data_IF_126399964807
#
_entry.id   IF_126399964807
#
_cell.length_a   1.000
_cell.length_b   1.000
_cell.length_c   1.000
_cell.angle_alpha   90.00
_cell.angle_beta   90.00
_cell.angle_gamma   90.00
#
_symmetry.space_group_name_H-M   'P 1'
#
loop_
_entity.id
_entity.type
_entity.pdbx_description
1 polymer ?
#
# COMPACT_ATOMS: atom_id res chain seq x y z
N UNK A 1 -14.19 -13.37 -5.35
CA UNK A 1 -14.66 -13.91 -3.90
C UNK A 1 -13.48 -12.42 -3.01
N UNK A 2 -14.27 -11.76 -2.11
CA UNK A 2 -13.93 -11.02 -1.03
C UNK A 2 -12.75 -11.69 -0.41
N UNK A 3 -11.35 -11.01 -0.28
CA UNK A 3 -10.11 -11.94 0.53
C UNK A 3 -10.55 -11.65 2.04
N UNK A 4 -10.13 -12.81 2.60
CA UNK A 4 -11.12 -12.36 4.21
C UNK A 4 -9.88 -11.55 4.70
N UNK A 5 -9.62 -10.95 5.83
CA UNK A 5 -9.03 -9.75 6.60
C UNK A 5 -8.11 -9.81 7.80
N UNK A 6 -8.11 -11.42 7.86
CA UNK A 6 -7.53 -11.76 9.25
C UNK A 6 -6.33 -11.98 8.68
N UNK A 7 -5.19 -12.13 9.90
CA UNK A 7 -3.60 -12.53 9.77
C UNK A 7 -3.36 -13.56 8.51
N UNK A 8 -3.84 -15.07 8.76
CA UNK A 8 -3.78 -15.98 7.71
C UNK A 8 -4.15 -15.96 6.53
N UNK A 9 -4.75 -15.05 6.11
CA UNK A 9 -5.48 -14.99 4.67
C UNK A 9 -4.79 -13.80 4.15
N UNK A 10 -4.21 -12.38 5.00
CA UNK A 10 -3.39 -11.60 4.86
C UNK A 10 -2.13 -11.71 4.16
N UNK A 11 -1.37 -12.70 4.65
CA UNK A 11 0.00 -13.51 4.58
C UNK A 11 0.09 -14.54 3.45
N UNK A 12 -0.84 -14.77 2.86
CA UNK A 12 -0.98 -15.72 1.07
C UNK A 12 -1.82 -14.73 0.18
N UNK A 13 -1.73 -13.19 0.40
CA UNK A 13 -1.76 -12.27 -0.58
C UNK A 13 -0.78 -12.58 -2.04
N UNK A 14 -1.32 -12.42 -2.99
CA UNK A 14 -0.51 -12.45 -4.12
C UNK A 14 -0.61 -11.39 -4.95
N UNK A 15 0.14 -10.99 -5.51
CA UNK A 15 -0.15 -9.78 -7.14
C UNK A 15 -1.21 -9.71 -7.81
N UNK A 16 -1.48 -10.78 -8.60
CA UNK A 16 -2.83 -11.00 -8.80
C UNK A 16 -4.10 -10.60 -8.09
N UNK A 17 -3.84 -10.35 -6.57
CA UNK A 17 -5.46 -9.92 -5.76
C UNK A 17 -5.64 -8.34 -5.87
N UNK A 18 -4.44 -7.55 -6.28
CA UNK A 18 -4.29 -5.98 -6.51
C UNK A 18 -4.57 -5.77 -7.93
N UNK A 19 -5.60 -5.11 -8.51
CA UNK A 19 -5.50 -4.76 -9.99
C UNK A 19 -5.20 -3.29 -10.23
N UNK A 20 -4.20 -2.75 -9.04
CA UNK A 20 -3.24 -1.93 -9.51
C UNK A 20 -2.01 -1.54 -8.99
N UNK A 21 -0.72 -1.27 -9.43
CA UNK A 21 0.80 -1.65 -9.20
C UNK A 21 1.37 -0.82 -9.85
N UNK A 22 2.31 -0.32 -8.03
CA UNK A 22 3.46 0.77 -8.91
C UNK A 22 4.53 0.34 -8.69
N UNK A 23 6.16 0.41 -8.69
CA UNK A 23 7.13 -0.35 -8.38
C UNK A 23 7.88 1.11 -7.53
N UNK A 24 9.05 0.33 -6.31
CA UNK A 24 9.37 1.76 -5.31
C UNK A 24 10.78 1.23 -5.38
N UNK A 25 11.87 2.22 -6.17
CA UNK A 25 13.15 1.97 -5.47
C UNK A 25 13.48 2.30 -4.21
N UNK A 26 13.95 1.56 -3.63
CA UNK A 26 14.19 1.89 -1.91
C UNK A 26 15.24 3.00 -1.90
N UNK A 27 16.08 3.79 -1.15
CA UNK A 27 16.55 4.65 -1.13
C UNK A 27 17.53 4.32 0.42
N UNK A 28 18.41 4.20 0.23
CA UNK A 28 19.22 4.56 1.32
C UNK A 28 18.71 4.94 2.69
N UNK A 29 18.34 6.06 2.89
CA UNK A 29 17.54 6.51 4.22
C UNK A 29 15.95 5.61 4.52
N UNK A 30 16.03 4.94 3.60
CA UNK A 30 14.33 3.89 4.18
C UNK A 30 14.50 2.69 5.13
N UNK A 31 16.26 2.39 5.17
CA UNK A 31 16.72 1.65 6.41
C UNK A 31 17.01 2.03 7.52
N UNK A 32 16.74 1.37 8.48
CA UNK A 32 17.26 2.27 9.84
C UNK A 32 18.14 1.08 10.49
N UNK A 33 18.97 1.36 11.43
CA UNK A 33 19.95 0.81 12.14
C UNK A 33 19.84 -0.44 12.87
N UNK A 34 18.64 -1.65 12.01
CA UNK A 34 18.44 -2.39 12.04
C UNK A 34 18.73 -3.18 10.86
N UNK A 35 19.14 -1.98 9.84
CA UNK A 35 19.51 -2.71 8.44
C UNK A 35 18.30 -3.43 7.25
N UNK A 36 17.06 -2.93 8.09
CA UNK A 36 15.69 -2.96 7.14
C UNK A 36 15.09 -1.63 6.89
N UNK A 37 13.87 -1.84 5.85
CA UNK A 37 13.27 -0.95 5.65
C UNK A 37 12.29 -0.05 7.34
N UNK A 38 12.27 0.62 7.58
CA UNK A 38 12.06 1.28 8.55
C UNK A 38 10.22 1.36 8.93
N UNK A 39 9.24 1.23 10.14
CA UNK A 39 7.96 0.92 9.82
C UNK A 39 7.39 1.95 9.43
N UNK A 40 7.57 3.90 9.48
CA UNK A 40 6.39 4.59 9.14
C UNK A 40 7.07 4.91 7.22
N UNK A 41 7.99 3.97 6.55
CA UNK A 41 8.00 4.20 5.21
C UNK A 41 7.04 3.14 4.89
N UNK A 42 6.49 2.16 4.89
CA UNK A 42 5.44 2.01 4.48
C UNK A 42 3.78 2.76 4.45
N UNK A 43 3.94 3.32 5.90
CA UNK A 43 2.73 4.45 5.20
C UNK A 43 2.87 5.02 4.77
N UNK A 44 3.98 6.04 4.03
CA UNK A 44 4.64 7.06 3.55
C UNK A 44 4.24 6.44 1.93
N UNK A 45 4.79 5.20 1.65
CA UNK A 45 4.21 4.41 0.31
C UNK A 45 2.84 3.81 0.22
N UNK A 46 2.10 4.09 1.49
CA UNK A 46 0.47 3.51 1.19
C UNK A 46 -0.09 4.92 0.62
N UNK A 47 -0.02 6.07 1.45
CA UNK A 47 -0.53 7.34 0.95
C UNK A 47 -0.26 7.51 -0.14
N UNK A 48 1.10 7.61 -0.82
CA UNK A 48 1.30 7.85 -2.08
C UNK A 48 1.01 6.74 -3.36
N UNK A 49 0.47 5.50 -3.28
CA UNK A 49 -0.32 4.91 -4.31
C UNK A 49 -1.42 5.04 -4.13
N UNK A 50 -2.04 5.20 -2.75
CA UNK A 50 -3.22 5.71 -2.97
C UNK A 50 -3.84 6.76 -3.53
N UNK A 51 -2.82 7.73 -3.30
CA UNK A 51 -3.52 9.12 -4.27
C UNK A 51 -2.56 9.58 -5.38
N UNK A 52 -1.56 8.38 -5.95
CA UNK A 52 -1.42 8.55 -7.10
C UNK A 52 -2.23 7.28 -8.12
N UNK A 53 -2.79 6.88 -7.65
CA UNK A 53 -4.06 6.50 -8.28
C UNK A 53 -5.37 7.00 -8.38
N UNK A 54 -5.76 7.96 -7.13
CA UNK A 54 -6.87 9.02 -7.17
C UNK A 54 -6.11 9.93 -8.21
N UNK A 55 -5.08 9.96 -8.34
CA UNK A 55 -4.79 11.31 -9.55
C UNK A 55 -4.63 10.86 -10.90
N UNK A 56 -4.14 9.59 -11.16
CA UNK A 56 -3.73 9.22 -12.63
C UNK A 56 -4.95 8.49 -13.22
N UNK A 57 -5.58 7.45 -12.58
CA UNK A 57 -6.54 6.41 -12.88
C UNK A 57 -8.05 6.84 -12.58
N UNK A 58 -8.66 7.75 -12.30
CA UNK A 58 -10.20 8.10 -12.01
C UNK A 58 -10.33 8.81 -13.11
N UNK A 59 -11.54 8.81 -13.84
CA UNK A 59 -11.98 9.19 -15.14
C UNK A 59 -12.36 10.94 -14.54
N UNK A 60 -12.14 11.32 -13.29
CA UNK A 60 -12.43 12.36 -13.08
C UNK A 60 -10.76 12.49 -11.57
N UNK A 61 -9.83 12.70 -12.30
CA UNK A 61 -8.73 13.25 -11.18
C UNK A 61 -9.03 13.64 -9.88
N UNK A 62 -8.65 13.05 -9.19
CA UNK A 62 -8.68 14.01 -7.54
C UNK A 62 -7.44 15.29 -7.62
N UNK A 63 -7.98 16.58 -7.43
CA UNK A 63 -7.02 17.39 -6.82
C UNK A 63 -7.45 18.18 -5.62
N UNK A 64 -6.56 18.05 -4.98
CA UNK A 64 -6.13 19.03 -3.62
C UNK A 64 -7.12 19.81 -3.63
N UNK A 65 -6.80 20.95 -4.86
CA UNK A 65 -7.05 22.50 -4.93
C UNK A 65 -8.03 22.26 -5.46
N UNK A 66 -9.09 21.89 -6.53
CA UNK A 66 -10.13 21.92 -7.51
C UNK A 66 -11.01 21.06 -7.22
N UNK A 67 -11.00 19.61 -6.58
CA UNK A 67 -11.84 18.37 -5.82
C UNK A 67 -12.65 19.10 -4.83
N UNK A 68 -14.35 18.98 -5.07
CA UNK A 68 -14.98 19.81 -4.09
C UNK A 68 -15.01 18.59 -2.87
N UNK A 69 -14.52 18.25 -2.69
CA UNK A 69 -14.35 17.03 -1.23
C UNK A 69 -12.68 16.91 -1.37
N UNK A 70 -12.29 16.54 0.24
CA UNK A 70 -10.78 16.42 0.62
C UNK A 70 -10.94 14.44 1.57
N UNK A 71 -9.84 13.79 0.86
CA UNK A 71 -10.10 12.40 1.63
C UNK A 71 -8.58 12.37 2.99
N UNK A 72 -9.41 12.58 4.12
CA UNK A 72 -8.84 12.17 5.59
C UNK A 72 -8.83 10.79 5.86
N UNK A 73 -7.32 10.29 6.09
CA UNK A 73 -7.39 9.43 6.51
C UNK A 73 -7.59 9.29 8.56
N UNK A 74 -8.75 8.28 8.58
CA UNK A 74 -9.16 7.82 9.63
C UNK A 74 -8.61 6.63 10.07
N UNK A 75 -8.16 6.14 9.94
CA UNK A 75 -7.48 4.76 10.29
C UNK A 75 -6.50 4.31 9.62
N UNK A 76 -5.73 3.75 10.03
CA UNK A 76 -4.01 3.23 9.00
C UNK A 76 -3.75 1.92 9.97
N UNK A 77 -3.14 0.83 9.23
CA UNK A 77 -2.99 -0.16 10.04
C UNK A 77 -1.72 -0.64 8.98
N UNK A 78 -0.75 -1.92 9.13
CA UNK A 78 0.41 -2.65 8.68
C UNK A 78 0.80 -4.02 9.64
N UNK A 79 0.32 -5.18 8.70
CA UNK A 79 0.88 -6.26 9.28
C UNK A 79 2.23 -7.11 8.33
N UNK A 80 2.79 -7.20 9.48
CA UNK A 80 4.51 -7.49 8.80
C UNK A 80 5.17 -9.01 9.58
N UNK A 81 5.01 -9.53 8.09
CA UNK A 81 5.20 -11.04 7.27
C UNK A 81 6.54 -11.48 7.24
N UNK A 82 7.46 -10.13 6.64
CA UNK A 82 9.00 -10.13 6.62
C UNK A 82 9.55 -8.76 6.40
N UNK A 83 10.75 -8.98 5.80
CA UNK A 83 11.25 -7.40 6.13
C UNK A 83 11.67 -7.28 4.32
N UNK A 84 11.93 -5.84 3.97
CA UNK A 84 12.24 -5.47 3.12
C UNK A 84 13.99 -4.85 3.14
N UNK A 85 14.40 -4.54 2.23
CA UNK A 85 15.75 -3.89 2.75
C UNK A 85 16.31 -3.17 1.05
N UNK A 86 17.23 -1.96 1.27
CA UNK A 86 18.09 -1.42 0.31
C UNK A 86 18.93 -1.65 0.16
N UNK A 87 19.69 -1.96 -0.99
CA UNK A 87 19.19 -1.75 -2.05
C UNK A 87 18.18 -2.82 -2.99
N UNK A 88 16.87 -2.16 -3.26
CA UNK A 88 16.01 -2.94 -4.12
C UNK A 88 15.01 -2.16 -4.59
N UNK A 89 14.30 -2.87 -5.33
CA UNK A 89 12.61 -2.67 -5.36
C UNK A 89 11.71 -2.92 -5.55
N UNK A 90 10.83 -2.33 -4.41
CA UNK A 90 9.40 -2.77 -3.55
C UNK A 90 8.26 -3.09 -4.91
N UNK A 91 7.69 -4.13 -5.43
CA UNK A 91 6.69 -4.23 -5.81
C UNK A 91 5.02 -3.88 -4.88
N UNK A 92 4.22 -2.60 -5.18
CA UNK A 92 3.46 -1.96 -4.26
C UNK A 92 1.97 -2.24 -5.19
N UNK A 93 0.98 -3.06 -4.52
CA UNK A 93 -0.16 -3.51 -5.08
C UNK A 93 -1.18 -2.84 -4.32
N UNK A 94 -2.24 -2.05 -5.02
CA UNK A 94 -3.44 -1.58 -4.30
C UNK A 94 -4.81 -1.94 -4.72
N UNK A 95 -5.67 -2.16 -3.50
CA UNK A 95 -7.05 -2.53 -4.14
C UNK A 95 -7.76 -1.70 -3.16
N UNK A 96 -9.08 -1.63 -3.65
CA UNK A 96 -10.26 -1.61 -2.61
C UNK A 96 -10.86 -2.31 -1.76
N UNK A 97 -10.92 -2.55 -0.81
CA UNK A 97 -11.65 -3.63 0.32
C UNK A 97 -13.21 -3.23 0.46
N UNK A 98 -13.60 -2.04 0.79
CA UNK A 98 -14.82 -1.38 0.94
C UNK A 98 -14.95 -0.45 0.64
N UNK A 99 -16.03 0.10 -0.19
CA UNK A 99 -16.69 1.38 -0.34
C UNK A 99 -17.50 1.67 0.55
N UNK A 100 -18.01 2.88 1.20
CA UNK A 100 -18.81 3.17 2.02
C UNK A 100 -19.68 4.44 1.97
N UNK A 101 -20.69 5.06 2.38
CA UNK A 101 -21.53 6.30 1.85
C UNK A 101 -20.12 7.68 1.77
N UNK A 102 -19.64 7.54 2.60
CA UNK A 102 -18.47 8.54 2.77
C UNK A 102 -17.46 7.89 2.87
N UNK A 103 -16.56 6.90 2.88
CA UNK A 103 -15.58 6.53 3.01
C UNK A 103 -15.23 5.50 2.20
N UNK A 104 -14.00 5.05 2.13
CA UNK A 104 -12.97 3.88 1.09
C UNK A 104 -12.13 3.25 1.93
N UNK A 105 -12.13 1.68 2.24
CA UNK A 105 -11.18 0.98 2.97
C UNK A 105 -10.18 0.87 1.80
N UNK A 106 -9.15 1.02 1.70
CA UNK A 106 -7.96 0.58 0.75
C UNK A 106 -7.21 -0.92 1.85
N UNK A 107 -6.85 -1.49 0.58
CA UNK A 107 -5.47 -2.42 1.39
C UNK A 107 -4.04 -2.31 -0.05
N UNK A 108 -3.12 -2.67 0.71
CA UNK A 108 -1.27 -2.49 0.09
C UNK A 108 -0.83 -3.31 0.36
N UNK A 109 -0.47 -4.14 -0.32
CA UNK A 109 0.55 -4.85 -0.21
C UNK A 109 1.69 -4.66 -0.66
N UNK A 110 3.11 -5.12 0.08
CA UNK A 110 4.49 -4.94 -0.50
C UNK A 110 5.04 -6.19 -0.23
N UNK A 111 5.65 -6.69 -1.79
CA UNK A 111 6.64 -7.73 -2.34
C UNK A 111 8.19 -7.06 -2.27
N UNK A 112 9.21 -7.86 -2.47
CA UNK A 112 10.38 -7.78 -2.90
C UNK A 112 11.17 -9.00 -3.06
N UNK A 113 12.09 -9.30 -3.94
CA UNK A 113 12.37 -10.28 -4.65
C UNK A 113 11.56 -11.16 -4.75
N UNK A 114 12.25 -12.99 -4.54
CA UNK A 114 11.21 -13.90 -4.69
C UNK A 114 10.96 -14.23 -3.10
N UNK A 115 9.37 -14.73 -3.23
CA UNK A 115 8.84 -15.27 -2.15
C UNK A 115 7.26 -14.55 -1.59
N UNK A 116 7.03 -14.63 -0.91
CA UNK A 116 5.24 -14.34 -0.44
C UNK A 116 5.35 -12.54 0.03
N UNK A 117 3.84 -12.11 0.51
CA UNK A 117 3.86 -10.90 0.54
C UNK A 117 4.96 -10.66 2.09
N UNK A 118 5.36 -9.30 2.03
CA UNK A 118 6.58 -8.86 3.20
C UNK A 118 5.06 -8.23 4.11
N UNK A 119 4.56 -7.07 3.68
CA UNK A 119 3.61 -6.48 4.66
C UNK A 119 2.32 -5.79 4.03
N UNK A 120 0.99 -5.84 4.31
CA UNK A 120 0.20 -5.70 4.34
C UNK A 120 -0.49 -4.94 5.39
N UNK A 121 -0.99 -3.60 4.27
CA UNK A 121 -1.32 -2.44 5.38
C UNK A 121 -2.55 -1.74 4.87
N UNK A 122 -3.22 -0.56 5.11
CA UNK A 122 -4.21 0.53 4.35
C UNK A 122 -4.38 1.19 5.77
#
# INVERSE_FOLDING_TARGET
MALALDLSSKRQRKPSDYPYHEEYRTRWADNDQFSHLNNPIYGILIDSIINSYLITQLPHPYSPQHSPFVGLVANTYCDYFGSCQYPGVLDVGLRVVKVGRGSVMYEVAFWQGEGGVKVVGG
#
